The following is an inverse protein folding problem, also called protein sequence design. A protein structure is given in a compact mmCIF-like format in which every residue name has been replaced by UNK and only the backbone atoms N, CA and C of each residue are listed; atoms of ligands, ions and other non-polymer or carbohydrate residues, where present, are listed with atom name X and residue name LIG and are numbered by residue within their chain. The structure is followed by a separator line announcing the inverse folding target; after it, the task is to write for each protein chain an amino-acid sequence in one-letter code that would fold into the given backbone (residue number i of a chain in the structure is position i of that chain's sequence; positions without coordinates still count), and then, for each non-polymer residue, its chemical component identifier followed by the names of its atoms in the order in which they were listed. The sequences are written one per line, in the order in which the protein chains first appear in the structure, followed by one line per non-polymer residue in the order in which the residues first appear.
data_IF_455640590532
#
_entry.id   IF_455640590532
#
_cell.length_a   1.000
_cell.length_b   1.000
_cell.length_c   1.000
_cell.angle_alpha   90.00
_cell.angle_beta   90.00
_cell.angle_gamma   90.00
#
_symmetry.space_group_name_H-M   'P 1'
#
loop_
_entity.id
_entity.type
_entity.pdbx_description
1 polymer ?
#
# COMPACT_ATOMS: atom_id res chain seq x y z
N UNK A 1 9.53 -9.08 3.91
CA UNK A 1 10.81 -9.81 3.23
C UNK A 1 11.13 -10.61 4.14
N UNK A 2 10.10 -12.33 4.58
CA UNK A 2 11.05 -12.79 5.43
C UNK A 2 12.57 -13.46 5.67
N UNK A 3 11.96 -14.20 3.86
CA UNK A 3 13.48 -14.97 3.52
C UNK A 3 14.81 -14.07 3.76
N UNK A 4 15.15 -12.58 3.43
CA UNK A 4 16.16 -11.90 3.06
C UNK A 4 16.59 -11.81 4.69
N UNK A 5 15.71 -11.49 5.70
CA UNK A 5 16.00 -11.83 7.44
C UNK A 5 16.40 -12.88 7.24
N UNK A 6 15.86 -14.25 7.00
CA UNK A 6 16.39 -15.33 7.53
C UNK A 6 17.71 -15.27 7.09
N UNK A 7 18.15 -15.23 5.68
CA UNK A 7 19.19 -15.32 4.86
C UNK A 7 19.97 -14.66 5.74
N UNK A 8 20.21 -13.46 6.15
CA UNK A 8 21.08 -12.76 6.57
C UNK A 8 21.54 -13.30 8.01
N UNK A 9 21.00 -13.81 8.92
CA UNK A 9 21.03 -14.99 10.15
C UNK A 9 21.74 -15.87 9.63
N UNK A 10 21.79 -16.69 8.61
CA UNK A 10 21.97 -17.47 8.41
C UNK A 10 23.60 -17.77 7.57
N UNK A 11 23.88 -16.03 7.11
CA UNK A 11 25.05 -15.52 6.44
C UNK A 11 26.20 -15.21 7.18
N UNK A 12 25.54 -14.72 8.36
CA UNK A 12 26.03 -13.95 9.22
C UNK A 12 25.95 -14.77 10.70
N UNK A 13 25.77 -16.03 10.87
CA UNK A 13 25.88 -16.34 11.91
C UNK A 13 26.87 -17.04 12.74
N UNK A 14 28.22 -17.03 12.12
CA UNK A 14 29.45 -17.21 12.67
C UNK A 14 30.58 -16.12 12.77
N UNK A 15 30.00 -14.76 12.25
CA UNK A 15 30.58 -14.00 11.78
C UNK A 15 30.52 -12.76 12.82
N UNK A 16 31.50 -12.33 13.49
CA UNK A 16 31.85 -11.18 14.35
C UNK A 16 31.85 -9.67 13.93
N UNK A 17 31.24 -8.48 14.68
CA UNK A 17 31.94 -7.32 14.07
C UNK A 17 32.89 -7.24 13.87
N UNK A 18 33.56 -6.53 12.92
CA UNK A 18 33.06 -5.30 11.81
C UNK A 18 32.70 -6.37 10.52
N UNK A 19 33.15 -7.62 10.57
CA UNK A 19 33.52 -8.63 9.78
C UNK A 19 31.79 -8.77 8.66
N UNK A 20 30.84 -8.79 9.21
CA UNK A 20 29.18 -8.46 9.09
C UNK A 20 29.01 -7.93 7.76
N UNK A 21 28.67 -8.71 6.52
CA UNK A 21 28.08 -8.93 5.27
C UNK A 21 26.26 -8.20 5.35
N UNK A 22 26.26 -7.39 5.06
CA UNK A 22 24.35 -7.36 4.21
C UNK A 22 24.41 -7.88 2.75
N UNK A 23 23.40 -8.94 3.06
CA UNK A 23 23.07 -9.61 2.10
C UNK A 23 21.63 -8.97 1.88
N UNK A 24 21.60 -7.83 0.32
CA UNK A 24 19.90 -7.68 -0.19
C UNK A 24 19.57 -9.12 -0.76
N UNK A 25 18.87 -9.83 -0.60
CA UNK A 25 18.45 -10.92 -1.33
C UNK A 25 16.95 -10.59 -2.31
N UNK A 26 17.03 -9.90 -3.25
CA UNK A 26 16.22 -9.39 -4.55
C UNK A 26 15.56 -11.01 -4.99
N UNK A 27 14.39 -11.20 -5.32
CA UNK A 27 14.04 -12.09 -6.36
C UNK A 27 13.66 -11.48 -7.39
N UNK A 28 14.09 -11.12 -8.45
CA UNK A 28 13.67 -10.97 -9.56
C UNK A 28 12.52 -10.04 -10.11
N UNK A 29 12.87 -9.03 -9.00
CA UNK A 29 11.89 -8.03 -9.09
C UNK A 29 10.50 -7.89 -8.87
N UNK A 30 10.72 -8.70 -7.75
CA UNK A 30 9.17 -8.82 -7.27
C UNK A 30 8.90 -7.73 -6.54
N UNK A 31 9.52 -7.06 -5.87
CA UNK A 31 9.16 -5.82 -5.80
C UNK A 31 8.66 -4.82 -6.37
N UNK A 32 9.04 -4.83 -7.68
CA UNK A 32 8.63 -4.02 -8.52
C UNK A 32 7.59 -4.37 -9.27
N UNK A 33 7.10 -6.10 -9.50
CA UNK A 33 6.26 -6.05 -9.92
C UNK A 33 4.47 -6.35 -8.55
N UNK A 34 5.17 -6.47 -7.38
CA UNK A 34 4.21 -6.05 -6.65
C UNK A 34 3.47 -4.84 -6.50
N UNK A 35 4.62 -3.84 -6.13
CA UNK A 35 4.16 -2.59 -6.50
C UNK A 35 3.15 -2.04 -7.57
N UNK A 36 3.47 -2.69 -8.86
CA UNK A 36 2.96 -2.97 -10.16
C UNK A 36 1.63 -3.49 -10.02
N UNK A 37 1.37 -4.14 -9.54
CA UNK A 37 -0.23 -5.01 -9.17
C UNK A 37 -0.92 -3.93 -8.08
N UNK A 38 -0.28 -3.93 -6.83
CA UNK A 38 -1.17 -3.26 -5.92
C UNK A 38 -1.33 -1.51 -6.71
N UNK A 39 -0.59 -0.95 -7.56
CA UNK A 39 -0.62 0.55 -8.10
C UNK A 39 -2.07 0.23 -8.99
N UNK A 40 -2.07 -0.70 -10.21
CA UNK A 40 -3.02 -1.42 -10.90
C UNK A 40 -4.35 -1.57 -10.48
N UNK A 41 -4.19 -2.65 -8.72
CA UNK A 41 -5.62 -2.72 -8.05
C UNK A 41 -6.05 -1.32 -7.52
N UNK A 42 -5.45 -0.52 -7.23
CA UNK A 42 -6.05 0.72 -6.64
C UNK A 42 -6.95 1.35 -7.53
N UNK A 43 -6.17 1.85 -9.00
CA UNK A 43 -7.14 2.16 -10.12
C UNK A 43 -7.89 1.45 -10.51
N UNK A 44 -8.34 0.30 -10.56
CA UNK A 44 -9.27 -0.41 -11.14
C UNK A 44 -10.61 0.51 -9.90
N UNK A 45 -10.14 0.18 -8.85
CA UNK A 45 -11.17 0.29 -7.62
C UNK A 45 -11.22 1.79 -7.70
N UNK A 46 -10.70 2.38 -8.02
CA UNK A 46 -11.09 3.91 -7.51
C UNK A 46 -11.83 4.13 -9.04
N UNK A 47 -11.79 3.57 -10.14
CA UNK A 47 -12.62 3.94 -11.64
C UNK A 47 -13.86 3.12 -10.86
N UNK A 48 -13.90 2.27 -10.08
CA UNK A 48 -15.54 1.76 -9.73
C UNK A 48 -15.79 2.78 -8.98
N UNK A 49 -15.37 3.38 -8.06
CA UNK A 49 -15.78 4.39 -6.89
C UNK A 49 -16.36 5.53 -7.89
N UNK A 50 -15.28 6.09 -8.81
CA UNK A 50 -16.09 7.51 -9.89
C UNK A 50 -16.97 6.63 -10.26
N UNK A 51 -17.79 5.58 -10.42
CA UNK A 51 -18.41 4.82 -11.97
C UNK A 51 -20.30 4.95 -10.15
N UNK A 52 -19.63 3.95 -9.41
CA UNK A 52 -20.75 3.96 -8.59
C UNK A 52 -20.94 5.10 -7.60
N UNK A 53 -20.22 5.64 -7.21
CA UNK A 53 -20.32 6.83 -6.28
C UNK A 53 -19.89 6.64 -4.79
N UNK A 54 -19.98 4.74 -4.53
CA UNK A 54 -19.78 4.19 -3.53
C UNK A 54 -18.52 4.23 -2.53
N UNK A 55 -18.14 4.25 -1.60
CA UNK A 55 -16.51 4.35 -1.24
C UNK A 55 -16.47 2.83 -0.74
N UNK A 56 -15.23 2.37 -1.31
CA UNK A 56 -14.80 1.34 -1.05
C UNK A 56 -13.57 0.69 -0.39
N UNK A 57 -13.69 -0.04 0.46
CA UNK A 57 -12.37 -0.66 1.52
C UNK A 57 -11.71 -1.68 0.62
N UNK A 58 -10.55 -1.74 1.00
CA UNK A 58 -9.24 -2.21 0.09
C UNK A 58 -9.48 -3.56 1.03
N UNK A 59 -8.65 -4.61 0.57
CA UNK A 59 -8.40 -5.51 1.94
C UNK A 59 -7.03 -4.92 2.74
N UNK A 60 -6.76 -5.88 3.42
CA UNK A 60 -5.39 -5.39 4.53
C UNK A 60 -3.90 -6.00 3.74
N UNK A 61 -3.15 -4.59 4.28
CA UNK A 61 -2.19 -4.64 3.02
C UNK A 61 -1.21 -4.23 4.36
N UNK A 62 0.21 -4.37 4.10
CA UNK A 62 1.13 -3.62 4.83
C UNK A 62 1.40 -2.48 4.82
N UNK A 63 1.92 -1.50 5.51
CA UNK A 63 2.53 0.13 5.22
C UNK A 63 2.97 0.69 4.27
N UNK A 64 3.96 -0.18 3.51
CA UNK A 64 3.79 0.27 2.92
C UNK A 64 3.18 0.13 1.20
N UNK A 65 2.32 -1.04 0.98
CA UNK A 65 1.42 -0.91 -0.12
C UNK A 65 0.36 0.07 0.40
N UNK A 66 0.42 0.16 1.14
CA UNK A 66 -0.66 1.15 1.86
C UNK A 66 -0.71 2.67 1.44
N UNK A 67 0.91 2.90 1.71
CA UNK A 67 1.84 4.14 1.35
C UNK A 67 1.69 4.58 -0.23
N UNK A 68 1.55 3.38 -1.26
CA UNK A 68 1.66 2.81 -2.73
C UNK A 68 0.28 3.34 -3.07
N UNK A 69 -0.72 3.29 -2.57
CA UNK A 69 -2.17 3.55 -2.98
C UNK A 69 -2.38 4.99 -2.31
N UNK A 70 -1.78 5.33 -1.73
CA UNK A 70 -2.39 6.67 -1.12
C UNK A 70 -1.62 7.97 -2.24
N UNK A 71 -0.27 7.69 -2.33
CA UNK A 71 0.28 7.88 -3.69
C UNK A 71 -0.09 8.00 -5.02
N UNK A 72 -0.53 6.73 -5.45
CA UNK A 72 -1.16 6.72 -6.55
C UNK A 72 -2.16 7.17 -7.11
N UNK A 73 -3.44 6.96 -5.87
CA UNK A 73 -4.88 7.52 -5.99
C UNK A 73 -4.45 9.46 -5.53
N UNK A 74 -3.33 9.86 -5.20
CA UNK A 74 -3.62 11.16 -4.99
C UNK A 74 -3.33 12.09 -6.25
N UNK A 75 -2.80 11.80 -6.75
CA UNK A 75 -2.74 12.32 -8.43
C UNK A 75 -4.45 13.02 -9.20
N UNK A 76 -5.23 11.56 -8.62
CA UNK A 76 -6.83 11.74 -9.31
C UNK A 76 -7.72 12.80 -8.57
N UNK A 77 -8.23 13.72 -9.39
CA UNK A 77 -8.69 14.73 -8.54
C UNK A 77 -10.41 14.73 -8.07
N UNK A 78 -10.98 13.53 -8.63
CA UNK A 78 -11.89 13.02 -7.84
C UNK A 78 -12.31 12.62 -6.68
N UNK A 79 -10.99 11.81 -6.19
CA UNK A 79 -10.75 10.83 -5.42
C UNK A 79 -10.10 11.15 -4.29
N UNK A 80 -10.83 10.54 -2.95
CA UNK A 80 -10.07 10.71 -1.72
C UNK A 80 -10.02 9.47 -1.45
N UNK A 81 -8.57 9.34 -0.49
CA UNK A 81 -8.01 7.74 0.21
C UNK A 81 -7.79 8.29 1.91
N UNK A 82 -8.18 7.72 2.31
CA UNK A 82 -8.10 7.85 4.01
C UNK A 82 -8.01 6.13 4.68
N UNK A 83 -7.12 6.07 5.26
CA UNK A 83 -6.87 4.73 6.04
C UNK A 83 -7.71 4.87 7.59
N UNK A 84 -8.11 3.58 7.41
CA UNK A 84 -9.06 3.59 8.84
C UNK A 84 -8.86 1.96 9.71
N UNK A 85 -8.80 1.70 10.96
CA UNK A 85 -8.92 0.84 11.98
C UNK A 85 -7.23 1.19 12.56
N UNK A 86 -7.19 -0.04 13.36
CA UNK A 86 -6.35 -0.23 13.66
C UNK A 86 -5.22 -1.46 13.63
N UNK A 87 -3.78 -1.36 13.40
CA UNK A 87 -2.92 -2.54 12.85
C UNK A 87 -2.97 -3.46 13.98
N UNK A 88 -3.16 -4.47 13.58
CA UNK A 88 -3.08 -5.50 12.10
C UNK A 88 -4.15 -5.08 11.12
N UNK A 89 -5.61 -4.64 11.43
CA UNK A 89 -6.79 -4.92 10.75
C UNK A 89 -6.62 -3.02 10.03
N UNK A 90 -5.84 -2.48 9.70
CA UNK A 90 -5.65 -1.24 8.90
C UNK A 90 -6.33 -1.10 7.48
N UNK A 91 -7.22 -0.56 7.16
CA UNK A 91 -7.65 -1.04 5.91
C UNK A 91 -7.17 0.63 5.06
N UNK A 92 -7.50 0.67 3.60
CA UNK A 92 -7.68 2.38 3.05
C UNK A 92 -8.62 1.98 2.35
N UNK A 93 -9.31 2.92 2.83
CA UNK A 93 -11.11 3.65 2.27
C UNK A 93 -10.74 4.35 1.00
N UNK A 94 -11.31 3.80 -0.87
CA UNK A 94 -11.09 5.07 -1.18
C UNK A 94 -12.79 5.73 -1.44
N UNK A 95 -12.78 7.01 -1.39
CA UNK A 95 -13.93 7.72 -1.98
C UNK A 95 -14.22 8.71 -3.00
N UNK A 96 -15.36 8.81 -3.37
CA UNK A 96 -15.30 10.24 -3.99
C UNK A 96 -14.79 11.57 -3.37
N UNK A 97 -14.27 12.24 -3.15
CA UNK A 97 -14.10 13.42 -3.40
C UNK A 97 -15.62 13.97 -3.08
N UNK A 98 -16.00 14.46 -1.98
CA UNK A 98 -17.40 15.44 -1.66
C UNK A 98 -16.91 16.91 -2.51
N UNK A 99 -17.95 17.01 -3.26
CA UNK A 99 -17.73 18.42 -3.73
C UNK A 99 -18.44 19.17 -2.77
N UNK A 100 -18.24 20.44 -2.07
CA UNK A 100 -18.54 21.59 -1.12
C UNK A 100 -19.80 22.25 -1.18
N UNK A 101 -20.85 21.40 -2.33
CA UNK A 101 -22.38 21.98 -2.08
C UNK A 101 -23.66 20.99 -1.78
N UNK A 102 -23.08 20.36 -0.31
CA UNK A 102 -24.53 19.84 -0.13
C UNK A 102 -24.54 20.14 1.80
N UNK A 103 -24.35 21.50 2.52
CA UNK A 103 -24.36 21.73 3.46
C UNK A 103 -25.52 23.13 3.93
N UNK A 104 -26.28 23.29 3.10
CA UNK A 104 -27.55 23.65 2.88
C UNK A 104 -28.84 22.85 2.89
N UNK A 105 -29.93 22.18 3.18
CA UNK A 105 -30.64 22.02 3.92
C UNK A 105 -30.66 20.77 4.46
N UNK A 106 -31.13 20.72 5.50
CA UNK A 106 -32.09 20.42 6.78
C UNK A 106 -31.44 20.58 8.32
#
# INVERSE_FOLDING_TARGET
MPFQYIVNIIANKEIEEPERKKIIVDIEGYKERREDIVSKYAHEKAEIVKKTGKKIALCYMNAVERRIVHLVLQEEPLIVTYSEGTEPFRKVIIALKENENNTEEQ
#
